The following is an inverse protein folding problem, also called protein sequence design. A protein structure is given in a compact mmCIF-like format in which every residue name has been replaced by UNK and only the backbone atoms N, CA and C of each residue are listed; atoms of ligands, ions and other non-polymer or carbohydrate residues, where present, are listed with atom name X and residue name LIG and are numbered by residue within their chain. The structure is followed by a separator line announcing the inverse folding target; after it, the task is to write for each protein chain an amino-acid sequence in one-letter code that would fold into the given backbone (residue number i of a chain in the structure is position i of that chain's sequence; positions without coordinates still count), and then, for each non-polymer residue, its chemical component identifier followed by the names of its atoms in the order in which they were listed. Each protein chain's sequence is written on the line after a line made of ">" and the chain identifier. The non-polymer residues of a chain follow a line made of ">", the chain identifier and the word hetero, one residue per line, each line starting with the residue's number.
data_IF_709369524436
#
_entry.id   IF_709369524436
#
_cell.length_a   1.000
_cell.length_b   1.000
_cell.length_c   1.000
_cell.angle_alpha   90.00
_cell.angle_beta   90.00
_cell.angle_gamma   90.00
#
_symmetry.space_group_name_H-M   'P 1'
#
loop_
_entity.id
_entity.type
_entity.pdbx_description
1 polymer ?
#
# COMPACT_ATOMS: atom_id res chain seq x y z
N UNK A 1 -12.67 -13.90 -20.81
CA UNK A 1 -11.53 -12.85 -20.78
C UNK A 1 -12.10 -11.94 -20.26
N UNK A 2 -11.91 -10.97 -19.29
CA UNK A 2 -12.61 -10.15 -18.63
C UNK A 2 -11.88 -9.01 -18.87
N UNK A 3 -11.92 -7.40 -19.86
CA UNK A 3 -11.40 -6.76 -19.88
C UNK A 3 -11.59 -5.04 -18.62
N UNK A 4 -10.27 -4.41 -18.40
CA UNK A 4 -10.57 -3.02 -17.97
C UNK A 4 -10.20 -1.95 -18.99
N UNK A 5 -10.97 -0.86 -19.49
CA UNK A 5 -10.65 0.10 -20.08
C UNK A 5 -10.51 1.15 -18.88
N UNK A 6 -8.94 1.30 -18.56
CA UNK A 6 -8.99 2.84 -18.27
C UNK A 6 -7.93 4.33 -19.14
N UNK A 7 -8.99 5.06 -18.43
CA UNK A 7 -8.86 6.58 -19.09
C UNK A 7 -7.50 7.44 -17.96
N UNK A 8 -6.36 7.73 -19.33
CA UNK A 8 -5.26 8.76 -18.47
C UNK A 8 -5.24 9.88 -19.14
N UNK A 9 -4.49 10.60 -18.69
CA UNK A 9 -3.79 11.83 -19.45
C UNK A 9 -3.37 11.96 -20.34
N UNK A 10 -3.21 12.75 -21.33
CA UNK A 10 -3.03 12.72 -22.76
C UNK A 10 -1.18 12.94 -21.98
N UNK A 11 -0.99 13.51 -21.26
CA UNK A 11 0.35 14.04 -20.99
C UNK A 11 1.13 12.47 -20.03
N UNK A 12 0.57 11.82 -19.67
CA UNK A 12 0.47 10.05 -19.08
C UNK A 12 1.00 9.37 -20.00
N UNK A 13 0.20 9.44 -21.16
CA UNK A 13 0.26 8.62 -22.69
C UNK A 13 1.41 8.94 -22.96
N UNK A 14 1.63 10.29 -23.01
CA UNK A 14 2.90 10.69 -23.85
C UNK A 14 4.16 10.27 -23.40
N UNK A 15 3.92 10.31 -22.17
CA UNK A 15 5.41 9.82 -21.25
C UNK A 15 5.32 8.35 -21.55
N UNK A 16 4.59 7.26 -21.35
CA UNK A 16 4.55 5.96 -21.65
C UNK A 16 4.82 5.39 -22.91
N UNK A 17 4.53 6.28 -24.37
CA UNK A 17 5.08 6.15 -25.44
C UNK A 17 6.46 5.87 -25.31
N UNK A 18 7.57 7.19 -24.36
CA UNK A 18 8.45 6.93 -24.91
C UNK A 18 9.23 6.07 -24.40
N UNK A 19 8.55 4.67 -23.35
CA UNK A 19 9.15 3.76 -23.06
C UNK A 19 8.15 2.28 -23.83
N UNK A 20 8.46 2.10 -24.98
CA UNK A 20 7.93 0.90 -26.09
C UNK A 20 8.09 -0.23 -25.47
N UNK A 21 9.62 -0.68 -24.80
CA UNK A 21 9.80 -2.07 -24.61
C UNK A 21 8.58 -2.33 -23.52
N UNK A 22 8.05 -1.56 -22.79
CA UNK A 22 7.19 -1.89 -21.62
C UNK A 22 6.06 -2.22 -22.29
N UNK A 23 5.58 -3.33 -21.86
CA UNK A 23 4.07 -3.68 -21.50
C UNK A 23 3.10 -2.97 -20.42
N UNK A 24 2.83 -2.20 -20.24
CA UNK A 24 2.04 -1.30 -19.80
C UNK A 24 1.05 -1.74 -18.88
N UNK A 25 -0.03 -2.81 -19.85
CA UNK A 25 -0.82 -3.40 -19.62
C UNK A 25 -0.57 -4.52 -18.52
N UNK A 26 0.44 -5.32 -18.81
CA UNK A 26 1.04 -6.23 -17.60
C UNK A 26 1.77 -5.61 -16.19
N UNK A 27 2.03 -4.22 -16.64
CA UNK A 27 2.59 -3.81 -15.29
C UNK A 27 1.19 -3.31 -14.22
N UNK A 28 0.25 -2.65 -15.15
CA UNK A 28 -1.23 -2.33 -14.83
C UNK A 28 -1.97 -3.36 -14.04
N UNK A 29 -1.75 -5.20 -14.53
CA UNK A 29 -2.19 -6.40 -14.06
C UNK A 29 -2.01 -6.51 -12.71
N UNK A 30 -0.45 -6.61 -13.07
CA UNK A 30 1.08 -6.47 -11.61
C UNK A 30 0.31 -5.86 -10.39
N UNK A 31 0.24 -4.86 -10.76
CA UNK A 31 0.02 -3.67 -9.91
C UNK A 31 -1.54 -3.40 -9.07
N UNK A 32 -2.83 -4.10 -9.74
CA UNK A 32 -3.40 -4.28 -9.05
C UNK A 32 -4.08 -5.64 -8.49
N UNK A 33 -3.38 -6.73 -8.75
CA UNK A 33 -3.22 -7.88 -8.00
C UNK A 33 -2.73 -7.67 -6.73
N UNK A 34 -1.34 -7.31 -6.62
CA UNK A 34 -0.63 -6.76 -5.54
C UNK A 34 -1.67 -5.83 -4.53
N UNK A 35 -2.32 -4.78 -5.15
CA UNK A 35 -3.13 -3.71 -4.28
C UNK A 35 -4.02 -4.63 -3.82
N UNK A 36 -4.85 -5.63 -4.62
CA UNK A 36 -5.90 -6.21 -4.27
C UNK A 36 -5.50 -7.26 -2.80
N UNK A 37 -4.17 -8.18 -2.98
CA UNK A 37 -3.93 -8.73 -2.16
C UNK A 37 -3.38 -7.57 -0.87
N UNK A 38 -2.85 -6.56 -0.79
CA UNK A 38 -2.50 -5.63 0.45
C UNK A 38 -3.78 -5.52 0.86
N UNK A 39 -4.75 -4.85 -0.02
CA UNK A 39 -6.29 -4.46 0.73
C UNK A 39 -7.17 -6.42 1.34
N UNK A 40 -6.39 -7.16 1.00
CA UNK A 40 -7.39 -8.21 1.60
C UNK A 40 -6.31 -8.81 2.62
N UNK A 41 -5.14 -8.46 2.76
CA UNK A 41 -4.36 -8.65 4.14
C UNK A 41 -4.71 -7.22 5.22
N UNK A 42 -4.78 -6.23 4.85
CA UNK A 42 -4.94 -4.87 5.71
C UNK A 42 -6.94 -5.55 6.09
N UNK A 43 -7.88 -5.77 5.32
CA UNK A 43 -8.62 -6.02 6.00
C UNK A 43 -8.90 -7.05 6.75
N UNK A 44 -8.21 -8.46 6.67
CA UNK A 44 -7.77 -9.71 7.67
C UNK A 44 -7.74 -9.32 8.73
N UNK A 45 -6.31 -8.69 8.69
CA UNK A 45 -5.91 -8.13 9.75
C UNK A 45 -6.77 -7.24 10.68
N UNK A 46 -7.34 -6.25 10.36
CA UNK A 46 -8.74 -5.58 11.04
C UNK A 46 -9.81 -5.90 11.37
N UNK A 47 -9.92 -7.10 10.61
CA UNK A 47 -10.96 -7.85 10.86
C UNK A 47 -11.81 -8.60 12.47
N UNK A 48 -10.70 -8.79 12.93
CA UNK A 48 -10.49 -9.57 14.26
C UNK A 48 -9.70 -8.17 15.47
N UNK A 49 -9.93 -7.22 15.07
CA UNK A 49 -9.27 -6.16 15.69
C UNK A 49 -10.45 -4.91 16.23
N UNK A 50 -10.60 -4.68 17.54
CA UNK A 50 -11.08 -3.96 18.08
C UNK A 50 -10.75 -2.72 18.43
N UNK A 51 -9.17 -2.36 18.11
CA UNK A 51 -8.73 -1.05 18.28
C UNK A 51 -8.75 -0.16 17.73
N UNK A 52 -9.51 0.77 18.26
CA UNK A 52 -9.93 1.73 17.88
C UNK A 52 -8.58 2.97 18.13
N UNK A 53 -8.53 4.05 17.32
CA UNK A 53 -7.60 5.29 17.47
C UNK A 53 -6.92 5.45 18.30
N UNK A 54 -7.68 5.90 19.38
CA UNK A 54 -6.67 6.11 20.78
C UNK A 54 -5.78 5.07 21.44
N UNK A 55 -6.54 3.70 21.36
CA UNK A 55 -5.37 2.70 21.49
C UNK A 55 -4.08 2.38 20.75
N UNK A 56 -4.64 2.69 19.37
CA UNK A 56 -3.33 2.28 18.57
C UNK A 56 -2.53 3.44 18.87
N UNK A 57 -3.06 4.92 18.94
CA UNK A 57 -2.46 6.39 19.64
C UNK A 57 -1.51 5.86 21.03
N UNK A 58 -1.88 5.40 21.82
CA UNK A 58 -1.66 4.64 23.16
C UNK A 58 -0.52 3.73 23.17
N UNK A 59 -0.98 2.62 22.24
CA UNK A 59 0.59 1.99 21.63
C UNK A 59 1.52 1.97 21.39
N UNK A 60 1.38 3.37 20.31
CA UNK A 60 2.34 3.57 19.45
C UNK A 60 3.24 4.47 20.07
N UNK A 61 2.76 5.16 21.48
CA UNK A 61 3.46 5.73 22.37
C UNK A 61 4.16 5.11 23.35
N UNK A 62 3.61 4.19 23.47
CA UNK A 62 4.29 3.14 24.31
C UNK A 62 5.30 2.19 23.49
N UNK A 63 5.74 2.10 22.73
CA UNK A 63 6.43 1.25 22.11
C UNK A 63 7.50 2.34 21.71
N UNK A 64 7.31 3.56 21.75
CA UNK A 64 8.22 4.39 21.35
C UNK A 64 9.28 5.31 22.46
N UNK A 65 8.37 4.63 24.02
CA UNK A 65 8.79 5.20 25.03
C UNK A 65 9.93 3.82 25.66
N UNK A 66 9.77 2.57 24.93
CA UNK A 66 9.93 1.15 25.37
C UNK A 66 11.82 1.35 24.30
N UNK A 67 11.07 1.66 23.17
CA UNK A 67 12.59 1.81 22.11
C UNK A 67 13.24 3.04 22.83
N UNK A 68 12.93 4.08 23.42
CA UNK A 68 14.03 5.26 23.32
C UNK A 68 14.81 4.63 24.86
N UNK A 69 14.01 4.21 25.70
CA UNK A 69 14.39 3.37 26.51
C UNK A 69 15.90 2.67 26.59
N UNK A 70 15.26 1.95 25.44
CA UNK A 70 16.16 0.51 25.11
C UNK A 70 17.60 1.13 24.36
N UNK A 71 17.38 2.87 23.50
CA UNK A 71 18.72 3.23 22.97
C UNK A 71 19.00 4.41 23.62
N UNK A 72 18.94 4.72 24.65
CA UNK A 72 19.33 5.54 25.56
C UNK A 72 20.01 5.34 26.71
N UNK A 73 19.83 3.83 27.19
CA UNK A 73 20.03 3.14 28.56
C UNK A 73 21.54 2.89 28.02
N UNK A 74 22.19 3.35 27.15
CA UNK A 74 23.59 3.07 26.38
C UNK A 74 24.11 4.67 26.25
#
# INVERSE_FOLDING_TARGET
>A
MVNITLSISEELKEEMNKFPEINWSEVARSFIKQKVADLKFLRAFTSESDIIYEDAEKLGRKVSDLLAKHYTSE
#
